data_IF_775211205163
#
_entry.id   IF_775211205163
#
_cell.length_a   1.000
_cell.length_b   1.000
_cell.length_c   1.000
_cell.angle_alpha   90.00
_cell.angle_beta   90.00
_cell.angle_gamma   90.00
#
_symmetry.space_group_name_H-M   'P 1'
#
loop_
_entity.id
_entity.type
_entity.pdbx_description
1 polymer ?
#
# COMPACT_ATOMS: atom_id res chain seq x y z
N UNK A 1 -23.69 -45.25 7.67
CA UNK A 1 -22.97 -43.90 7.93
C UNK A 1 -23.95 -42.22 7.15
N UNK A 2 -24.47 -41.59 8.68
CA UNK A 2 -24.80 -40.40 8.10
C UNK A 2 -23.86 -39.95 7.18
N UNK A 3 -24.68 -39.47 5.90
CA UNK A 3 -23.99 -39.05 4.41
C UNK A 3 -23.44 -37.71 4.73
N UNK A 4 -22.24 -37.51 5.20
CA UNK A 4 -21.20 -36.09 5.50
C UNK A 4 -21.16 -35.13 4.50
N UNK A 5 -22.18 -34.14 4.90
CA UNK A 5 -22.70 -33.02 3.88
C UNK A 5 -21.34 -31.94 3.41
N UNK A 6 -20.83 -31.80 3.31
CA UNK A 6 -19.81 -30.51 3.12
C UNK A 6 -20.18 -29.21 3.08
N UNK A 7 -21.63 -28.91 2.74
CA UNK A 7 -22.37 -27.29 2.98
C UNK A 7 -22.53 -27.66 4.43
N UNK A 8 -23.04 -28.80 5.51
CA UNK A 8 -22.66 -28.06 6.79
C UNK A 8 -22.12 -27.82 7.44
N UNK A 9 -20.73 -29.06 7.39
CA UNK A 9 -19.67 -28.58 7.96
C UNK A 9 -19.11 -27.20 7.34
N UNK A 10 -19.29 -26.79 6.20
CA UNK A 10 -18.71 -25.51 5.98
C UNK A 10 -19.55 -24.05 5.85
N UNK A 11 -21.12 -24.54 6.30
CA UNK A 11 -21.66 -23.50 7.51
C UNK A 11 -21.50 -22.91 8.69
N UNK A 12 -20.68 -24.32 9.27
CA UNK A 12 -20.67 -24.20 10.76
C UNK A 12 -19.26 -23.63 10.66
N UNK A 13 -18.09 -24.10 10.04
CA UNK A 13 -16.81 -23.79 10.23
C UNK A 13 -16.54 -22.34 9.61
N UNK A 14 -16.91 -21.94 8.63
CA UNK A 14 -16.74 -20.50 7.71
C UNK A 14 -16.14 -21.09 6.40
N UNK A 15 -16.12 -20.48 5.66
CA UNK A 15 -15.00 -19.99 4.61
C UNK A 15 -13.52 -20.27 4.98
N UNK A 16 -13.14 -20.60 4.17
CA UNK A 16 -11.36 -21.78 4.27
C UNK A 16 -10.84 -22.18 3.21
N UNK A 17 -9.81 -22.60 3.34
CA UNK A 17 -9.15 -23.31 2.49
C UNK A 17 -9.38 -24.98 2.22
N UNK A 18 -8.91 -25.30 1.03
CA UNK A 18 -9.67 -26.52 0.46
C UNK A 18 -8.38 -27.48 1.12
N UNK A 19 -7.17 -26.83 1.40
CA UNK A 19 -6.57 -28.27 2.70
C UNK A 19 -6.92 -28.12 3.91
N UNK A 20 -7.55 -27.29 4.79
CA UNK A 20 -8.18 -26.95 6.10
C UNK A 20 -9.56 -27.36 5.86
N UNK A 21 -10.06 -27.86 5.10
CA UNK A 21 -11.37 -28.35 4.98
C UNK A 21 -11.24 -29.88 4.95
N UNK A 22 -9.73 -30.08 4.02
CA UNK A 22 -9.39 -31.62 4.03
C UNK A 22 -9.08 -32.22 5.57
N UNK A 23 -8.39 -30.87 6.14
CA UNK A 23 -7.92 -31.33 7.12
C UNK A 23 -8.87 -31.79 8.54
N UNK A 24 -10.32 -31.46 8.24
CA UNK A 24 -10.96 -31.06 9.24
C UNK A 24 -11.75 -32.51 8.80
N UNK A 25 -11.90 -32.88 7.48
CA UNK A 25 -12.40 -34.59 7.09
C UNK A 25 -11.66 -35.73 7.88
N UNK A 26 -10.32 -35.44 7.43
CA UNK A 26 -9.34 -36.32 8.24
C UNK A 26 -9.70 -36.85 9.71
N UNK A 27 -9.21 -35.20 10.02
CA UNK A 27 -8.95 -35.59 11.94
C UNK A 27 -10.67 -36.09 12.46
N UNK A 28 -11.54 -35.51 11.87
CA UNK A 28 -13.44 -35.31 12.90
C UNK A 28 -13.99 -36.58 12.06
N UNK A 29 -13.65 -36.74 10.88
CA UNK A 29 -14.74 -37.58 10.18
C UNK A 29 -13.62 -39.08 9.29
N UNK A 30 -12.79 -40.06 10.12
CA UNK A 30 -12.05 -40.44 9.50
C UNK A 30 -11.83 -40.41 8.19
N UNK A 31 -11.85 -39.27 7.31
CA UNK A 31 -11.03 -39.82 5.95
C UNK A 31 -9.98 -39.90 5.20
N UNK A 32 -9.48 -40.73 4.50
CA UNK A 32 -8.17 -40.77 3.93
C UNK A 32 -7.99 -39.45 4.07
N UNK A 33 -6.21 -38.89 3.33
CA UNK A 33 -6.51 -37.62 2.72
C UNK A 33 -6.93 -38.12 1.44
N UNK A 34 -6.57 -38.86 0.44
CA UNK A 34 -6.59 -38.84 -0.87
C UNK A 34 -8.44 -38.62 -0.91
N UNK A 35 -9.49 -39.24 -0.28
CA UNK A 35 -10.71 -39.71 -0.26
C UNK A 35 -11.27 -38.08 0.22
N UNK A 36 -10.72 -37.50 1.19
CA UNK A 36 -11.28 -35.63 1.60
C UNK A 36 -10.45 -34.96 0.40
N UNK A 37 -9.73 -35.21 -0.14
CA UNK A 37 -9.69 -34.06 -1.64
C UNK A 37 -10.61 -34.87 -2.37
N UNK A 38 -10.43 -36.29 -3.13
CA UNK A 38 -11.62 -36.60 -4.09
C UNK A 38 -13.27 -35.79 -3.77
N UNK A 39 -13.64 -35.95 -2.56
CA UNK A 39 -14.79 -35.35 -1.97
C UNK A 39 -14.94 -34.04 -2.45
N UNK A 40 -14.02 -33.06 -1.55
CA UNK A 40 -13.79 -31.39 -2.02
C UNK A 40 -13.83 -31.21 -3.66
N UNK A 41 -13.06 -31.89 -4.22
CA UNK A 41 -13.02 -31.48 -5.72
C UNK A 41 -14.46 -32.43 -6.49
N UNK A 42 -15.34 -33.20 -5.96
CA UNK A 42 -16.27 -33.48 -6.45
C UNK A 42 -16.97 -31.93 -6.41
N UNK A 43 -16.78 -30.76 -4.94
CA UNK A 43 -17.80 -30.25 -4.62
C UNK A 43 -19.18 -30.70 -4.65
N UNK A 44 -19.98 -29.33 -4.08
CA UNK A 44 -21.81 -29.18 -4.13
C UNK A 44 -21.66 -27.75 -4.91
N UNK A 45 -23.56 -27.76 -5.47
CA UNK A 45 -23.98 -26.67 -5.90
C UNK A 45 -23.92 -25.53 -5.07
N UNK A 46 -23.97 -25.56 -4.10
CA UNK A 46 -23.88 -24.57 -3.10
C UNK A 46 -22.42 -24.14 -3.07
N UNK A 47 -21.34 -24.84 -2.51
CA UNK A 47 -20.26 -24.25 -2.46
C UNK A 47 -19.49 -23.48 -3.79
N UNK A 48 -18.72 -22.69 -3.78
CA UNK A 48 -17.96 -21.97 -4.81
C UNK A 48 -16.41 -22.08 -3.93
N UNK A 49 -15.75 -21.65 -5.52
CA UNK A 49 -14.36 -21.48 -5.39
C UNK A 49 -13.97 -20.12 -5.61
N UNK A 50 -13.37 -19.53 -4.72
CA UNK A 50 -12.57 -18.68 -5.83
C UNK A 50 -11.74 -18.06 -6.91
N UNK A 51 -11.64 -17.51 -8.05
CA UNK A 51 -11.14 -17.76 -8.60
C UNK A 51 -9.97 -16.96 -8.78
N UNK A 52 -8.84 -16.82 -9.54
CA UNK A 52 -7.77 -15.99 -9.96
C UNK A 52 -6.85 -15.88 -8.64
N UNK A 53 -7.51 -16.18 -8.06
CA UNK A 53 -6.47 -16.52 -6.90
C UNK A 53 -5.60 -18.11 -6.17
N UNK A 54 -4.19 -18.48 -6.09
CA UNK A 54 -4.19 -19.85 -5.96
C UNK A 54 -3.48 -19.51 -4.73
N UNK A 55 -3.54 -20.34 -4.13
CA UNK A 55 -3.04 -20.82 -2.82
C UNK A 55 -1.73 -21.36 -2.73
N UNK A 56 -0.82 -21.52 -1.88
CA UNK A 56 0.41 -22.17 -1.61
C UNK A 56 0.03 -24.02 -2.21
N UNK A 57 0.49 -24.86 -2.61
CA UNK A 57 0.21 -26.69 -2.59
C UNK A 57 -1.22 -26.56 -3.73
N UNK A 58 -1.74 -25.65 -4.75
CA UNK A 58 -2.81 -25.31 -5.01
C UNK A 58 -3.84 -25.40 -4.61
N UNK A 59 -3.98 -25.34 -3.65
CA UNK A 59 -5.10 -24.63 -2.02
C UNK A 59 -5.90 -24.33 -2.71
N UNK A 60 -7.62 -23.91 -2.58
CA UNK A 60 -8.16 -23.21 -3.12
C UNK A 60 -8.81 -22.11 -2.01
N UNK A 61 -9.72 -21.30 -2.30
CA UNK A 61 -10.42 -20.57 -1.18
C UNK A 61 -11.83 -21.13 -1.22
N UNK A 62 -12.50 -21.73 -0.30
CA UNK A 62 -13.83 -22.28 -0.78
C UNK A 62 -15.16 -21.44 0.45
N UNK A 63 -16.38 -21.65 -0.30
CA UNK A 63 -17.51 -20.73 0.62
C UNK A 63 -18.73 -20.81 -0.18
N UNK A 64 -19.49 -20.91 0.79
CA UNK A 64 -21.23 -21.15 0.18
C UNK A 64 -21.55 -19.78 -0.55
N UNK A 65 -22.39 -20.10 -1.39
CA UNK A 65 -22.65 -18.96 -2.51
C UNK A 65 -23.72 -17.72 -1.31
N UNK A 66 -24.03 -18.29 0.02
CA UNK A 66 -24.35 -17.18 0.72
C UNK A 66 -23.81 -15.96 1.23
N UNK A 67 -22.55 -16.59 1.39
CA UNK A 67 -21.73 -15.94 2.19
C UNK A 67 -20.79 -14.97 1.38
N UNK A 68 -21.00 -15.11 -0.05
CA UNK A 68 -20.58 -14.48 -1.09
C UNK A 68 -20.21 -12.72 -0.49
N UNK A 69 -19.18 -12.16 0.10
CA UNK A 69 -19.14 -11.02 -0.22
C UNK A 69 -20.04 -10.19 1.41
N UNK A 70 -19.91 -11.50 2.38
CA UNK A 70 -20.25 -10.96 3.66
C UNK A 70 -19.01 -10.81 4.67
N UNK A 71 -19.45 -9.98 5.91
CA UNK A 71 -18.31 -10.07 6.62
C UNK A 71 -17.50 -11.04 7.11
N UNK A 72 -18.04 -12.26 7.27
CA UNK A 72 -17.22 -13.52 7.59
C UNK A 72 -16.34 -13.93 6.49
N UNK A 73 -17.01 -13.63 5.42
CA UNK A 73 -15.56 -14.20 3.73
C UNK A 73 -15.07 -13.42 3.67
N UNK A 74 -14.77 -11.72 3.80
CA UNK A 74 -13.53 -10.99 4.10
C UNK A 74 -12.87 -11.23 4.93
N UNK A 75 -13.61 -11.77 6.13
CA UNK A 75 -12.27 -12.10 7.87
C UNK A 75 -11.76 -13.41 7.20
N UNK A 76 -12.34 -14.14 6.36
CA UNK A 76 -11.42 -15.75 6.19
C UNK A 76 -10.56 -15.85 5.68
N UNK A 77 -11.17 -15.12 4.22
CA UNK A 77 -10.13 -14.69 3.00
C UNK A 77 -9.28 -13.67 3.63
N UNK A 78 -8.90 -12.64 4.45
CA UNK A 78 -7.92 -11.69 4.69
C UNK A 78 -7.14 -12.84 5.60
N UNK A 79 -7.59 -13.10 6.22
CA UNK A 79 -7.07 -14.14 7.14
C UNK A 79 -6.06 -15.78 6.83
N UNK A 80 -6.71 -15.86 5.54
CA UNK A 80 -6.05 -16.86 4.81
C UNK A 80 -4.72 -16.37 4.15
N UNK A 81 -4.57 -15.28 3.27
CA UNK A 81 -4.58 -14.57 2.70
C UNK A 81 -2.98 -14.49 3.47
N UNK A 82 -3.50 -13.71 4.77
CA UNK A 82 -1.95 -13.57 6.05
C UNK A 82 -0.86 -14.31 6.52
N UNK A 83 -2.08 -15.61 6.76
CA UNK A 83 -1.17 -17.02 7.08
C UNK A 83 -0.08 -17.36 6.03
N UNK A 84 -0.52 -17.32 5.00
CA UNK A 84 0.27 -17.90 4.02
C UNK A 84 1.23 -16.85 2.93
N UNK A 85 1.35 -15.31 3.74
CA UNK A 85 2.40 -14.28 3.52
C UNK A 85 2.40 -14.04 2.09
N UNK A 86 1.15 -13.85 1.89
CA UNK A 86 0.56 -13.74 0.71
C UNK A 86 0.85 -12.29 0.02
N UNK A 87 1.44 -12.24 -1.14
CA UNK A 87 1.23 -10.64 -2.45
C UNK A 87 0.00 -10.64 -2.26
N UNK A 88 -0.95 -10.75 -2.70
CA UNK A 88 -2.26 -10.44 -2.87
C UNK A 88 -2.91 -9.94 -1.05
N UNK A 89 -2.27 -10.61 -0.14
CA UNK A 89 -2.80 -10.52 1.64
C UNK A 89 -2.03 -8.47 1.17
N UNK A 90 -0.98 -8.98 1.17
CA UNK A 90 -0.25 -7.27 0.85
C UNK A 90 -0.39 -5.86 0.15
N UNK A 91 -0.88 -6.34 -0.97
CA UNK A 91 -1.77 -5.76 -1.80
C UNK A 91 -3.27 -5.30 -1.27
N UNK A 92 -3.94 -6.02 -0.77
CA UNK A 92 -5.27 -5.50 0.11
C UNK A 92 -5.01 -4.55 0.91
N UNK A 93 -3.92 -5.15 1.85
CA UNK A 93 -3.76 -4.67 2.94
C UNK A 93 -3.03 -3.12 2.64
N UNK A 94 -2.73 -2.83 1.58
CA UNK A 94 -2.02 -1.63 1.21
C UNK A 94 -3.46 -0.63 1.07
N UNK A 95 -4.46 -0.60 0.37
CA UNK A 95 -5.52 -0.18 0.39
C UNK A 95 -6.71 0.35 1.56
N UNK A 96 -6.56 -1.27 2.38
CA UNK A 96 -7.40 -1.39 3.54
C UNK A 96 -6.76 -0.15 4.56
N UNK A 97 -5.84 -0.16 4.47
CA UNK A 97 -4.89 0.63 5.70
C UNK A 97 -5.26 2.31 5.11
N UNK A 98 -5.24 2.59 3.88
CA UNK A 98 -5.56 3.51 3.94
C UNK A 98 -7.18 4.01 3.38
N UNK A 99 -7.87 3.73 4.44
CA UNK A 99 -9.18 3.75 3.92
C UNK A 99 -10.15 3.00 2.69
N UNK A 100 -9.35 2.00 2.21
CA UNK A 100 -10.49 1.63 1.81
C UNK A 100 -10.18 1.67 -0.32
N UNK A 101 -9.48 2.70 -0.60
CA UNK A 101 -9.06 3.21 -1.88
C UNK A 101 -7.10 3.63 -2.12
N UNK A 102 -7.68 3.65 -2.52
CA UNK A 102 -5.84 4.57 -3.43
C UNK A 102 -5.95 4.74 -4.68
N UNK A 103 -5.23 5.97 -5.68
CA UNK A 103 -5.04 6.12 -6.87
C UNK A 103 -4.22 4.74 -7.35
N UNK A 104 -4.94 4.53 -8.69
CA UNK A 104 -4.01 3.25 -9.49
C UNK A 104 -2.98 3.61 -9.88
N UNK A 105 -2.40 4.39 -9.43
CA UNK A 105 -0.98 4.69 -10.23
C UNK A 105 -0.13 4.78 -9.08
N UNK A 106 -0.81 4.86 -7.77
CA UNK A 106 0.42 4.38 -6.28
C UNK A 106 0.59 2.88 -6.15
N UNK A 107 -0.37 2.01 -6.61
CA UNK A 107 -0.59 0.62 -6.63
C UNK A 107 0.90 0.27 -6.74
N UNK A 108 1.55 0.57 -7.36
CA UNK A 108 3.19 -0.47 -8.14
C UNK A 108 4.26 -0.24 -6.29
N UNK A 109 3.84 1.33 -5.54
CA UNK A 109 4.79 1.81 -4.90
C UNK A 109 4.28 1.24 -3.88
N UNK A 110 3.17 0.64 -3.33
CA UNK A 110 2.41 0.83 -1.86
C UNK A 110 2.33 -1.10 -1.86
N UNK A 111 2.14 -1.66 -2.89
CA UNK A 111 1.19 -3.17 -2.45
C UNK A 111 2.43 -3.99 -2.41
N UNK A 112 4.23 -3.39 -2.06
CA UNK A 112 5.36 -4.27 -2.04
C UNK A 112 5.64 -5.94 -2.90
N UNK A 113 4.94 -5.26 -4.02
CA UNK A 113 5.34 -6.06 -5.25
C UNK A 113 5.87 -5.55 -6.22
N UNK A 114 7.22 -6.34 -7.29
CA UNK A 114 7.52 -5.55 -7.91
C UNK A 114 6.75 -5.51 -9.75
N UNK A 115 7.68 -4.08 -10.28
CA UNK A 115 7.53 -3.77 -11.65
C UNK A 115 7.55 -5.27 -12.01
N UNK A 116 8.56 -5.84 -12.09
CA UNK A 116 9.08 -7.35 -12.93
C UNK A 116 10.36 -7.88 -12.37
N UNK A 117 10.14 -8.80 -11.70
CA UNK A 117 11.18 -9.55 -11.20
C UNK A 117 10.64 -11.20 -11.55
N UNK A 118 11.64 -12.22 -11.74
CA UNK A 118 11.62 -13.42 -11.87
C UNK A 118 11.44 -13.88 -10.69
N UNK A 119 10.19 -14.91 -11.13
CA UNK A 119 9.60 -15.90 -9.41
C UNK A 119 8.82 -14.77 -8.65
N UNK A 120 8.54 -13.77 -9.14
CA UNK A 120 7.86 -13.13 -8.74
C UNK A 120 6.43 -12.58 -8.85
N UNK A 121 5.27 -11.96 -8.32
CA UNK A 121 4.23 -11.94 -8.74
C UNK A 121 4.15 -10.88 -9.43
N UNK A 122 4.26 -9.61 -10.54
CA UNK A 122 4.24 -8.35 -11.10
C UNK A 122 2.95 -7.81 -10.02
N UNK A 123 3.04 -6.14 -9.85
CA UNK A 123 1.95 -5.55 -9.33
C UNK A 123 0.82 -5.66 -10.64
N UNK A 124 1.11 -5.62 -11.53
CA UNK A 124 -0.12 -5.55 -12.79
C UNK A 124 -0.67 -6.43 -12.74
N UNK A 125 -0.27 -7.50 -12.78
CA UNK A 125 -0.64 -9.32 -12.52
C UNK A 125 -1.91 -9.54 -10.96
N UNK A 126 -1.42 -8.63 -10.01
CA UNK A 126 -1.92 -9.05 -9.17
C UNK A 126 -2.90 -7.89 -8.93
N UNK A 127 -2.71 -6.87 -9.33
CA UNK A 127 -4.37 -6.35 -9.73
C UNK A 127 -5.13 -6.79 -10.40
N UNK A 128 -4.91 -7.05 -11.87
CA UNK A 128 -5.56 -7.89 -13.10
C UNK A 128 -6.36 -9.29 -11.86
N UNK A 129 -5.41 -9.99 -11.19
CA UNK A 129 -6.12 -11.56 -10.27
C UNK A 129 -7.30 -11.05 -9.23
N UNK A 130 -7.18 -9.39 -8.64
CA UNK A 130 -7.78 -8.96 -7.53
C UNK A 130 -9.07 -8.38 -8.29
N UNK A 131 -9.10 -7.87 -9.35
CA UNK A 131 -10.00 -7.38 -10.26
C UNK A 131 -11.18 -8.49 -11.04
N UNK A 132 -10.55 -9.30 -11.17
CA UNK A 132 -11.36 -10.58 -11.80
C UNK A 132 -11.82 -11.21 -10.83
N UNK A 133 -10.88 -11.68 -9.78
CA UNK A 133 -11.53 -12.16 -8.67
C UNK A 133 -12.68 -11.22 -7.57
N UNK A 134 -13.40 -9.67 -7.98
CA UNK A 134 -13.93 -9.04 -7.69
C UNK A 134 -13.90 -8.62 -5.77
N UNK A 135 -12.27 -9.20 -5.49
CA UNK A 135 -11.45 -8.49 -4.29
C UNK A 135 -11.41 -6.50 -4.40
N UNK A 136 -10.95 -6.22 -5.66
CA UNK A 136 -10.83 -5.14 -5.72
C UNK A 136 -12.02 -4.28 -6.83
N UNK A 137 -12.13 -3.02 -6.89
CA UNK A 137 -13.06 -2.40 -8.21
C UNK A 137 -12.10 -1.35 -8.92
N UNK A 138 -12.70 -1.07 -9.71
CA UNK A 138 -11.60 0.05 -10.34
C UNK A 138 -12.55 1.13 -11.07
N UNK A 139 -12.63 2.41 -10.70
CA UNK A 139 -13.15 3.56 -11.04
C UNK A 139 -12.75 5.01 -11.71
N UNK A 140 -13.08 5.38 -12.21
CA UNK A 140 -12.53 6.62 -13.19
C UNK A 140 -13.64 7.84 -12.07
N UNK A 141 -12.75 8.96 -12.07
CA UNK A 141 -13.18 10.59 -11.80
C UNK A 141 -13.80 10.61 -13.11
N UNK A 142 -14.16 12.01 -12.94
CA UNK A 142 -14.66 12.70 -13.78
C UNK A 142 -13.45 13.49 -14.41
N UNK A 143 -11.91 13.85 -13.92
CA UNK A 143 -10.77 13.77 -14.36
C UNK A 143 -9.92 12.90 -15.32
N UNK A 144 -10.84 11.48 -15.22
CA UNK A 144 -10.35 10.27 -15.84
C UNK A 144 -9.02 10.01 -15.47
N UNK A 145 -8.92 9.86 -13.84
CA UNK A 145 -8.23 9.65 -13.01
C UNK A 145 -8.77 8.40 -12.45
N UNK A 146 -7.49 7.07 -12.22
CA UNK A 146 -7.90 5.99 -11.94
C UNK A 146 -8.09 5.61 -10.68
N UNK A 147 -9.02 5.00 -9.91
CA UNK A 147 -8.71 4.25 -8.37
C UNK A 147 -9.21 3.10 -8.35
N UNK A 148 -8.18 2.36 -7.33
CA UNK A 148 -8.79 1.41 -6.94
C UNK A 148 -9.23 0.90 -5.29
N UNK A 149 -10.33 0.56 -5.50
CA UNK A 149 -10.84 0.09 -3.80
C UNK A 149 -11.67 -1.36 -3.54
N UNK A 150 -11.70 -1.31 -2.27
CA UNK A 150 -12.24 -2.72 -1.91
C UNK A 150 -13.76 -2.64 -2.39
N UNK A 151 -13.56 -3.93 -2.78
CA UNK A 151 -15.60 -4.18 -2.86
C UNK A 151 -16.04 -4.57 -1.94
N UNK A 152 -15.54 -5.08 -0.49
CA UNK A 152 -15.89 -4.20 0.90
C UNK A 152 -16.80 -3.21 1.06
N UNK A 153 -15.99 -2.07 -0.10
CA UNK A 153 -16.90 -0.77 0.23
C UNK A 153 -17.85 -0.33 -0.65
N UNK A 154 -18.08 -1.26 -1.76
CA UNK A 154 -18.92 -0.90 -3.18
C UNK A 154 -20.62 -0.74 -2.61
N UNK A 155 -20.65 0.91 -3.03
CA UNK A 155 -21.72 1.91 -2.96
C UNK A 155 -21.77 2.63 -2.32
N UNK A 156 -19.93 3.03 -1.29
CA UNK A 156 -19.57 3.77 -0.73
C UNK A 156 -18.75 4.67 -1.27
N UNK A 157 -18.67 4.94 -3.16
CA UNK A 157 -17.72 5.30 -4.14
C UNK A 157 -17.32 6.75 -3.71
N UNK A 158 -18.25 7.45 -3.50
CA UNK A 158 -18.53 8.96 -3.24
C UNK A 158 -17.92 9.76 -2.08
N UNK A 159 -17.54 9.07 -1.03
CA UNK A 159 -17.28 9.08 0.01
C UNK A 159 -15.90 8.57 0.07
N UNK A 160 -15.35 7.26 -0.48
CA UNK A 160 -13.95 6.89 -0.56
C UNK A 160 -13.15 7.75 -1.90
N UNK A 161 -13.86 8.32 -2.32
CA UNK A 161 -13.28 9.63 -3.94
C UNK A 161 -12.84 10.53 -2.61
N UNK A 162 -13.84 11.42 -2.34
CA UNK A 162 -13.90 12.54 -1.63
C UNK A 162 -12.90 12.34 -0.61
N UNK A 163 -12.67 11.58 0.07
CA UNK A 163 -11.43 11.10 1.47
C UNK A 163 -10.00 10.92 0.35
N UNK A 164 -9.98 9.97 -0.67
CA UNK A 164 -9.03 9.90 -1.41
C UNK A 164 -8.38 10.95 -1.85
N UNK A 165 -9.28 12.16 -2.41
CA UNK A 165 -8.92 13.47 -3.01
C UNK A 165 -8.00 14.14 -1.65
N UNK A 166 -8.59 14.41 -0.85
CA UNK A 166 -7.67 14.81 0.88
C UNK A 166 -6.88 14.19 0.98
N UNK A 167 -6.52 12.69 0.94
CA UNK A 167 -5.11 12.55 1.07
C UNK A 167 -4.25 12.70 0.30
N UNK A 168 -4.18 12.75 -1.38
CA UNK A 168 -3.55 12.81 -2.00
C UNK A 168 -2.75 14.18 -2.24
N UNK A 169 -3.64 15.11 -1.94
CA UNK A 169 -3.01 16.63 -1.59
C UNK A 169 -1.93 16.32 -0.27
N UNK A 170 -2.31 16.03 0.48
CA UNK A 170 -1.08 15.71 1.83
C UNK A 170 -0.43 14.99 1.55
N UNK A 171 -0.13 14.12 0.54
CA UNK A 171 0.39 12.80 0.56
C UNK A 171 1.74 13.81 -0.49
N UNK A 172 1.06 14.54 -1.66
CA UNK A 172 1.72 15.49 -2.45
C UNK A 172 2.72 16.29 -1.46
N UNK A 173 2.38 16.98 -0.91
CA UNK A 173 3.39 17.61 0.19
C UNK A 173 3.98 17.25 0.89
N UNK A 174 3.78 16.27 1.88
CA UNK A 174 4.62 15.07 2.48
C UNK A 174 5.51 15.02 1.71
N UNK A 175 5.67 14.24 0.32
CA UNK A 175 6.56 14.03 -0.85
C UNK A 175 7.36 14.73 -1.02
N UNK A 176 6.79 15.71 -1.41
CA UNK A 176 7.83 17.26 -1.27
C UNK A 176 8.94 17.16 -0.40
N UNK A 177 8.24 17.84 0.18
CA UNK A 177 8.45 17.86 2.07
C UNK A 177 10.11 17.03 2.21
N UNK A 178 9.61 15.76 2.44
CA UNK A 178 11.02 14.64 2.79
C UNK A 178 11.96 14.49 1.41
N UNK A 179 11.53 14.74 0.25
CA UNK A 179 12.20 14.93 -1.11
C UNK A 179 13.30 16.14 -0.56
N UNK A 180 12.93 17.26 -0.24
CA UNK A 180 13.97 18.94 0.40
C UNK A 180 14.95 18.00 1.25
N UNK A 181 13.89 18.15 2.24
CA UNK A 181 14.80 17.42 3.62
C UNK A 181 15.64 15.92 3.07
N UNK A 182 15.77 15.12 2.34
CA UNK A 182 16.70 14.46 1.88
C UNK A 182 18.01 15.00 1.02
N UNK A 183 17.53 15.78 0.08
CA UNK A 183 18.49 16.88 -0.89
C UNK A 183 19.52 17.71 0.52
N UNK A 184 18.19 18.57 1.43
CA UNK A 184 19.31 18.98 2.09
C UNK A 184 20.53 18.49 3.01
N UNK A 185 20.17 17.10 3.39
CA UNK A 185 20.73 16.76 4.26
C UNK A 185 22.11 16.15 2.63
N UNK A 186 22.20 16.21 1.79
CA UNK A 186 23.26 16.10 1.02
C UNK A 186 22.97 14.14 0.76
N UNK A 187 22.12 13.70 0.89
CA UNK A 187 22.02 12.49 1.10
C UNK A 187 22.00 12.05 -0.22
N UNK A 188 21.28 12.64 -1.35
CA UNK A 188 20.92 12.55 -2.67
C UNK A 188 21.54 13.49 -3.33
N UNK A 189 21.73 13.22 -4.57
CA UNK A 189 21.91 14.11 -5.55
C UNK A 189 20.74 14.96 -6.23
N UNK A 190 20.93 16.38 -5.75
CA UNK A 190 19.86 17.83 -6.18
C UNK A 190 19.40 17.66 -7.48
N UNK A 191 19.96 17.24 -9.02
CA UNK A 191 18.92 17.12 -9.98
C UNK A 191 18.99 15.81 -10.23
N UNK A 192 18.81 14.52 -9.36
CA UNK A 192 18.76 13.11 -10.06
C UNK A 192 18.21 12.54 -9.14
N UNK A 193 17.35 13.08 -7.86
CA UNK A 193 16.19 12.65 -7.04
C UNK A 193 15.12 12.61 -7.84
N UNK A 194 14.07 11.41 -8.01
CA UNK A 194 13.18 11.53 -8.13
C UNK A 194 12.34 10.66 -7.37
N UNK A 195 10.63 11.68 -7.37
CA UNK A 195 9.49 11.65 -6.30
C UNK A 195 8.30 11.06 -7.00
N UNK A 196 7.74 10.62 -6.88
CA UNK A 196 5.95 10.38 -7.29
C UNK A 196 5.42 10.97 -8.10
N UNK A 197 4.89 11.13 -8.51
CA UNK A 197 4.70 12.58 -9.93
C UNK A 197 5.09 13.35 -10.50
N UNK A 198 6.54 13.41 -10.67
CA UNK A 198 7.64 13.91 -11.43
C UNK A 198 7.36 13.78 -12.94
N UNK A 199 7.27 12.53 -13.00
CA UNK A 199 7.06 12.16 -14.88
C UNK A 199 5.98 10.69 -14.50
N UNK A 200 5.93 10.66 -16.13
CA UNK A 200 5.16 8.99 -16.39
C UNK A 200 5.54 7.97 -15.55
N UNK A 201 6.84 7.65 -15.06
CA UNK A 201 7.17 6.54 -14.74
C UNK A 201 7.45 7.06 -12.98
N UNK A 202 6.88 5.91 -12.14
CA UNK A 202 7.50 5.74 -10.82
C UNK A 202 9.01 6.02 -10.27
N UNK A 203 9.37 6.69 -9.24
CA UNK A 203 10.74 5.93 -8.81
C UNK A 203 11.22 5.15 -8.52
N UNK A 204 12.15 4.27 -9.04
CA UNK A 204 12.61 2.73 -9.10
C UNK A 204 13.99 2.96 -8.52
N UNK A 205 14.75 1.99 -8.00
CA UNK A 205 15.64 1.27 -8.10
C UNK A 205 15.41 -0.25 -7.98
N UNK A 206 16.48 -1.06 -8.60
CA UNK A 206 15.96 -2.08 -9.05
C UNK A 206 14.45 -2.79 -9.26
N UNK A 207 13.49 -3.45 -9.33
CA UNK A 207 12.62 -3.57 -10.25
C UNK A 207 11.48 -2.97 -9.41
N UNK A 208 11.40 -2.37 -8.09
CA UNK A 208 10.52 -1.73 -7.31
C UNK A 208 10.78 -0.43 -7.70
N UNK A 209 9.09 0.05 -7.30
CA UNK A 209 8.58 1.57 -7.27
C UNK A 209 9.02 2.29 -5.97
N UNK A 210 9.16 3.36 -5.78
CA UNK A 210 9.29 4.15 -4.08
C UNK A 210 8.79 5.68 -4.44
N UNK A 211 8.19 5.72 -3.08
CA UNK A 211 7.76 7.24 -3.06
C UNK A 211 9.18 8.35 -3.64
N UNK A 212 10.35 8.00 -3.16
CA UNK A 212 11.42 9.12 -3.55
C UNK A 212 12.22 8.20 -4.05
N UNK A 213 13.16 8.53 -4.91
CA UNK A 213 14.74 7.89 -4.70
C UNK A 213 15.83 8.68 -5.41
N UNK A 214 16.82 8.68 -5.06
CA UNK A 214 18.03 9.86 -5.89
C UNK A 214 19.61 8.55 -5.69
N UNK A 215 20.41 9.05 -6.37
CA UNK A 215 21.39 8.31 -6.49
C UNK A 215 22.48 9.55 -5.28
N UNK A 216 23.33 8.37 -4.30
CA UNK A 216 24.16 9.36 -3.19
C UNK A 216 25.15 9.14 -3.76
N UNK A 217 26.34 10.46 -3.34
CA UNK A 217 27.60 10.05 -3.42
C UNK A 217 28.33 10.41 -1.73
N UNK A 218 27.47 9.66 -1.11
CA UNK A 218 28.26 9.17 0.55
C UNK A 218 28.70 8.89 0.58
N UNK A 219 30.00 8.64 1.18
CA UNK A 219 30.93 7.76 1.51
C UNK A 219 30.70 6.19 2.06
N UNK A 220 30.10 6.17 2.90
CA UNK A 220 29.47 4.51 2.91
C UNK A 220 28.41 3.74 1.88
N UNK A 221 27.81 4.74 1.06
CA UNK A 221 27.22 4.46 -0.33
C UNK A 221 27.96 4.08 -1.61
N UNK A 222 29.09 4.86 -1.30
CA UNK A 222 30.09 4.66 -2.62
C UNK A 222 30.74 2.95 -3.04
N UNK A 223 30.57 3.24 -4.18
CA UNK A 223 31.61 1.72 -4.56
C UNK A 223 32.59 2.60 -5.43
N UNK A 224 34.02 2.39 -5.62
CA UNK A 224 34.92 2.23 -6.11
C UNK A 224 35.63 1.23 -7.14
N UNK A 225 34.77 1.83 -8.72
CA UNK A 225 34.96 0.30 -9.58
C UNK A 225 35.97 1.30 -10.83
N UNK A 226 36.94 0.64 -11.18
CA UNK A 226 37.81 0.91 -12.73
C UNK A 226 38.17 2.37 -12.44
N UNK A 227 38.77 3.33 -11.44
CA UNK A 227 38.82 4.26 -11.28
C UNK A 227 37.62 5.30 -11.09
N UNK A 228 36.29 4.93 -11.12
CA UNK A 228 35.11 5.62 -11.26
C UNK A 228 34.61 5.17 -9.87
N UNK A 229 33.97 6.20 -9.46
CA UNK A 229 32.88 6.02 -8.40
C UNK A 229 31.80 5.94 -9.07
N UNK A 230 31.23 4.60 -8.45
CA UNK A 230 29.87 4.11 -8.76
C UNK A 230 28.59 5.06 -7.37
N UNK A 231 28.11 5.53 -7.45
CA UNK A 231 26.92 5.79 -6.42
C UNK A 231 26.34 4.88 -5.50
N UNK A 232 25.61 4.98 -4.68
CA UNK A 232 24.72 3.84 -4.23
C UNK A 232 23.27 4.76 -4.25
N UNK A 233 22.10 4.25 -3.45
CA UNK A 233 21.15 5.06 -3.44
C UNK A 233 20.04 5.22 -2.75
N UNK A 234 19.64 6.24 -2.38
CA UNK A 234 18.75 5.93 -1.31
C UNK A 234 16.91 5.82 -1.98
N UNK A 235 16.34 4.99 -1.12
CA UNK A 235 14.98 4.85 -1.13
C UNK A 235 13.91 5.21 -0.29
N UNK A 236 12.97 5.94 -0.28
CA UNK A 236 12.18 6.46 0.94
C UNK A 236 10.46 6.25 0.65
N UNK A 237 10.04 5.62 0.99
CA UNK A 237 8.48 5.60 1.27
C UNK A 237 7.98 6.31 2.61
N UNK A 238 6.84 6.87 2.23
CA UNK A 238 5.99 7.38 2.67
C UNK A 238 4.64 7.01 3.85
N UNK A 239 4.63 6.99 4.70
CA UNK A 239 3.14 6.41 5.11
C UNK A 239 2.70 7.64 6.04
N UNK A 240 1.11 7.77 4.93
CA UNK A 240 0.35 9.15 5.80
C UNK A 240 -0.69 8.84 6.52
N UNK A 241 -0.71 7.52 6.80
CA UNK A 241 -1.29 6.96 8.22
C UNK A 241 -1.47 7.53 9.28
N UNK A 242 -2.69 7.38 10.24
CA UNK A 242 -1.85 8.47 11.29
C UNK A 242 -0.77 6.91 12.39
N UNK A 243 -0.47 6.44 12.24
CA UNK A 243 0.25 5.11 13.01
C UNK A 243 0.66 4.09 12.34
N UNK A 244 1.84 3.68 11.50
CA UNK A 244 2.30 2.45 10.96
C UNK A 244 2.61 1.39 12.15
N UNK A 245 1.91 0.35 11.75
CA UNK A 245 1.06 -1.03 11.56
C UNK A 245 2.67 -1.91 11.25
N UNK A 246 3.10 -3.25 12.10
CA UNK A 246 3.66 -4.48 12.18
C UNK A 246 3.33 -4.54 10.32
N UNK A 247 2.01 -4.73 10.00
CA UNK A 247 1.88 -5.18 8.61
C UNK A 247 2.45 -4.13 7.64
N UNK A 248 2.52 -2.95 7.86
CA UNK A 248 2.78 -1.66 7.03
C UNK A 248 4.20 -2.15 6.78
N UNK A 249 4.87 -1.80 8.00
CA UNK A 249 6.68 -1.78 8.02
C UNK A 249 6.96 -3.31 7.42
N UNK A 250 6.02 -4.66 7.52
CA UNK A 250 6.47 -5.73 6.61
C UNK A 250 6.82 -5.86 5.22
N UNK A 251 5.64 -4.84 4.44
CA UNK A 251 5.53 -5.17 3.18
C UNK A 251 6.88 -4.21 2.67
N UNK A 252 6.96 -3.05 3.46
CA UNK A 252 8.17 -1.94 3.20
C UNK A 252 9.47 -3.06 3.27
N UNK A 253 9.76 -3.59 4.66
CA UNK A 253 11.16 -4.98 5.06
C UNK A 253 10.98 -5.58 3.43
N UNK A 254 10.19 -6.52 3.22
CA UNK A 254 9.98 -7.55 1.96
C UNK A 254 10.57 -6.74 0.75
N UNK A 255 9.75 -5.84 0.48
CA UNK A 255 10.56 -5.09 -0.74
C UNK A 255 11.88 -4.25 -0.73
N UNK A 256 12.27 -4.16 0.39
CA UNK A 256 14.21 -3.84 0.60
C UNK A 256 14.32 -4.65 0.60
N UNK A 257 14.06 -6.40 1.32
CA UNK A 257 15.11 -7.37 1.00
C UNK A 257 15.03 -8.08 -0.28
N UNK A 258 13.94 -7.86 -1.22
CA UNK A 258 14.04 -8.09 -2.28
C UNK A 258 14.65 -7.47 -3.31
N UNK A 259 14.91 -6.41 -3.01
CA UNK A 259 15.74 -5.16 -3.73
C UNK A 259 17.41 -5.08 -3.57
N UNK A 260 17.42 -5.77 -2.09
CA UNK A 260 19.10 -5.74 -2.05
C UNK A 260 19.18 -6.89 -2.20
N UNK A 261 18.60 -8.18 -2.67
CA UNK A 261 18.74 -9.72 -3.08
C UNK A 261 19.58 -9.75 -4.83
N UNK A 262 18.94 -8.32 -4.92
CA UNK A 262 19.21 -8.06 -6.55
C UNK A 262 20.54 -8.06 -6.97
N UNK A 263 21.15 -8.55 -8.45
CA UNK A 263 22.50 -8.62 -8.90
C UNK A 263 22.51 -7.11 -9.04
N UNK A 264 23.94 -6.65 -8.79
CA UNK A 264 23.58 -5.35 -9.26
C UNK A 264 23.37 -3.83 -8.50
N UNK A 265 22.86 -4.18 -7.51
CA UNK A 265 22.32 -3.40 -7.04
C UNK A 265 23.38 -2.02 -6.04
N UNK A 266 23.60 -1.08 -6.16
CA UNK A 266 24.59 -0.20 -5.58
C UNK A 266 23.88 -0.57 -3.80
N UNK A 267 24.95 0.33 -2.73
CA UNK A 267 24.44 0.26 -1.52
C UNK A 267 23.29 1.11 -1.20
N UNK A 268 22.29 0.53 -0.90
CA UNK A 268 20.90 1.51 -0.51
C UNK A 268 20.68 1.80 0.85
N UNK A 269 20.45 2.86 1.11
CA UNK A 269 20.15 3.52 2.31
C UNK A 269 18.48 3.56 2.02
N UNK A 270 17.44 3.21 3.32
CA UNK A 270 16.16 2.66 3.15
C UNK A 270 15.72 3.22 4.11
N UNK A 271 14.51 4.56 4.34
CA UNK A 271 14.32 5.71 4.77
C UNK A 271 12.51 5.50 4.72
N UNK A 272 11.95 5.40 5.83
CA UNK A 272 10.45 4.97 6.07
C UNK A 272 10.09 6.09 6.69
N UNK A 273 9.25 7.11 6.39
CA UNK A 273 8.52 8.11 6.84
C UNK A 273 7.03 8.55 7.27
N UNK A 274 6.88 7.89 8.78
CA UNK A 274 5.44 8.38 8.70
C UNK A 274 4.89 9.17 9.48
N UNK A 275 3.66 9.60 10.53
CA UNK A 275 2.95 10.13 11.58
C UNK A 275 3.45 9.34 12.91
N UNK A 276 3.79 7.80 12.92
CA UNK A 276 3.69 7.28 14.03
C UNK A 276 4.41 5.97 13.60
N UNK A 277 4.67 5.05 14.63
CA UNK A 277 4.80 3.78 14.53
C UNK A 277 4.36 2.98 16.02
N UNK A 278 3.79 2.01 15.78
CA UNK A 278 3.62 0.93 16.68
C UNK A 278 4.71 0.76 17.41
N UNK A 279 4.93 0.08 18.52
CA UNK A 279 6.54 0.21 19.23
C UNK A 279 6.78 -1.22 18.51
N UNK A 280 5.58 -2.67 17.94
CA UNK A 280 6.48 -3.76 17.32
C UNK A 280 7.12 -3.26 16.06
N UNK A 281 6.46 -2.01 15.54
CA UNK A 281 6.76 -1.61 13.94
C UNK A 281 8.30 -1.08 14.25
N UNK A 282 8.36 0.23 14.85
CA UNK A 282 9.43 1.19 15.29
C UNK A 282 10.84 -0.27 15.69
N UNK A 283 10.40 -1.53 16.41
CA UNK A 283 11.67 -2.61 16.79
C UNK A 283 11.49 -3.02 15.37
N UNK A 284 11.05 -3.82 14.56
CA UNK A 284 10.96 -3.99 13.55
C UNK A 284 12.03 -3.67 12.51
N UNK A 285 11.73 -2.10 12.40
CA UNK A 285 12.18 -1.31 11.11
C UNK A 285 13.62 -1.45 11.48
N UNK A 286 14.07 -0.62 12.74
CA UNK A 286 15.16 -0.59 13.30
C UNK A 286 16.43 -1.46 13.29
N UNK A 287 15.61 -2.55 13.84
CA UNK A 287 16.56 -4.56 13.61
C UNK A 287 16.70 -4.72 12.38
N UNK A 288 15.78 -4.07 11.35
CA UNK A 288 16.25 -4.08 9.59
C UNK A 288 17.17 -3.04 9.23
N UNK A 289 17.79 -2.08 9.78
CA UNK A 289 18.70 -1.41 9.23
C UNK A 289 17.35 -0.12 8.66
N UNK A 290 16.51 0.46 8.89
CA UNK A 290 15.54 1.04 8.30
C UNK A 290 16.36 2.21 9.10
N UNK A 291 16.07 3.49 8.30
CA UNK A 291 16.12 4.58 9.53
C UNK A 291 14.59 5.28 8.51
N UNK A 292 13.64 4.65 10.30
CA UNK A 292 12.62 4.79 10.61
C UNK A 292 12.56 6.43 11.28
N UNK A 293 11.44 7.36 10.83
CA UNK A 293 11.30 8.72 10.77
C UNK A 293 10.14 9.28 10.60
N UNK A 294 9.78 10.06 11.91
CA UNK A 294 8.01 10.66 12.08
C UNK A 294 8.28 11.82 11.25
N UNK A 295 6.82 12.43 10.36
CA UNK A 295 7.37 13.31 10.01
C UNK A 295 7.11 14.49 11.00
N UNK A 296 7.07 15.02 12.01
CA UNK A 296 7.35 15.65 13.35
C UNK A 296 9.07 15.44 13.50
N UNK A 297 9.81 14.61 13.02
CA UNK A 297 10.87 14.90 13.04
C UNK A 297 11.55 15.42 11.96
N UNK A 298 11.27 15.48 11.14
CA UNK A 298 11.76 16.10 10.06
C UNK A 298 10.91 17.82 9.89
N UNK A 299 9.74 18.04 9.83
CA UNK A 299 9.34 19.36 9.95
C UNK A 299 9.01 19.84 10.87
N UNK A 300 9.27 19.04 12.54
CA UNK A 300 9.33 20.16 13.44
C UNK A 300 7.70 20.17 13.89
N UNK A 301 7.13 20.02 15.11
CA UNK A 301 5.72 20.58 15.96
C UNK A 301 5.09 21.71 15.01
N UNK A 302 5.08 22.84 14.76
CA UNK A 302 4.60 23.60 13.90
C UNK A 302 4.13 23.11 12.63
N UNK A 303 5.10 22.51 11.66
CA UNK A 303 4.62 22.78 10.24
C UNK A 303 3.53 21.12 10.59
N UNK A 304 3.62 20.71 11.35
CA UNK A 304 2.45 19.31 11.37
C UNK A 304 1.31 19.83 11.82
N UNK A 305 1.07 20.31 12.93
CA UNK A 305 -0.22 21.47 13.17
C UNK A 305 -0.53 22.19 12.01
N UNK A 306 0.36 23.04 10.91
CA UNK A 306 -0.54 23.46 9.78
C UNK A 306 -0.69 22.19 8.90
N UNK A 307 -0.36 21.63 8.99
CA UNK A 307 -0.49 20.29 7.92
C UNK A 307 -2.26 20.20 8.61
N UNK A 308 -2.40 19.70 9.62
CA UNK A 308 -3.45 19.39 10.16
C UNK A 308 -4.53 19.90 9.98
N UNK A 309 -4.08 21.47 10.42
CA UNK A 309 -5.59 22.48 10.23
C UNK A 309 -5.67 22.36 8.69
N UNK A 310 -4.68 22.41 8.13
CA UNK A 310 -5.40 21.98 6.18
C UNK A 310 -6.59 20.84 6.38
N UNK A 311 -5.65 19.96 6.77
CA UNK A 311 -6.50 18.35 7.05
C UNK A 311 -7.89 18.37 7.37
N UNK A 312 -8.43 19.62 8.45
CA UNK A 312 -9.19 20.27 9.29
C UNK A 312 -10.73 21.27 8.55
N UNK A 313 -9.65 21.62 7.52
CA UNK A 313 -10.30 22.71 6.85
C UNK A 313 -11.38 21.70 5.49
N UNK A 314 -10.05 20.95 4.35
CA UNK A 314 -10.61 19.92 4.04
C UNK A 314 -11.85 19.18 4.58
N UNK A 315 -11.61 18.66 5.71
CA UNK A 315 -12.53 17.92 6.03
C UNK A 315 -13.80 18.82 6.55
N UNK A 316 -14.35 19.92 6.89
CA UNK A 316 -15.58 20.12 7.41
C UNK A 316 -16.12 22.54 6.91
N UNK A 317 -15.09 22.68 5.83
CA UNK A 317 -15.25 23.79 6.14
C UNK A 317 -15.59 24.80 5.14
N UNK A 318 -15.90 23.96 3.70
CA UNK A 318 -15.82 24.43 2.53
C UNK A 318 -16.87 25.83 2.15
N UNK A 319 -17.57 26.09 3.23
CA UNK A 319 -18.21 27.47 2.87
C UNK A 319 -18.21 28.51 3.37
N UNK A 320 -16.53 28.73 3.89
CA UNK A 320 -16.20 29.48 4.49
C UNK A 320 -15.65 30.95 3.83
N UNK A 321 -16.41 31.79 2.99
CA UNK A 321 -15.59 32.90 2.46
C UNK A 321 -14.15 33.22 3.16
N UNK A 322 -13.98 32.82 3.95
CA UNK A 322 -12.36 33.23 4.67
C UNK A 322 -11.25 32.10 4.03
N UNK A 323 -11.89 30.94 3.50
CA UNK A 323 -11.14 29.70 2.85
C UNK A 323 -9.78 30.32 2.12
N UNK A 324 -9.33 31.16 1.06
CA UNK A 324 -8.81 32.05 0.76
C UNK A 324 -7.50 32.27 0.97
N UNK A 325 -7.97 33.33 2.10
CA UNK A 325 -6.70 34.00 3.18
C UNK A 325 -6.31 32.62 4.40
N UNK A 326 -7.09 32.02 4.92
CA UNK A 326 -6.22 30.48 5.72
C UNK A 326 -5.31 29.81 5.23
N UNK A 327 -6.11 29.37 3.63
CA UNK A 327 -4.73 28.74 3.04
C UNK A 327 -3.91 29.29 2.67
N UNK A 328 -4.06 30.43 2.29
CA UNK A 328 -2.57 31.84 2.04
C UNK A 328 -1.72 31.64 3.47
N UNK A 329 -2.68 31.86 4.34
CA UNK A 329 -1.67 32.21 5.34
C UNK A 329 -1.16 30.53 6.14
N UNK A 330 -1.67 29.53 6.16
CA UNK A 330 -1.24 28.14 6.35
C UNK A 330 -0.34 28.37 5.07
N UNK A 331 -0.63 27.94 3.94
CA UNK A 331 0.74 28.09 2.92
C UNK A 331 1.77 29.18 3.26
N UNK A 332 1.73 30.15 3.55
CA UNK A 332 3.05 31.09 4.14
C UNK A 332 3.62 30.61 5.58
N UNK A 333 3.13 30.00 6.13
CA UNK A 333 3.40 29.01 7.43
C UNK A 333 4.31 27.68 7.38
N UNK A 334 4.19 27.11 6.04
CA UNK A 334 4.81 26.10 5.36
C UNK A 334 6.02 26.45 5.08
N UNK A 335 6.16 27.94 4.35
CA UNK A 335 7.26 28.69 3.53
C UNK A 335 8.73 28.91 4.68
N UNK A 336 8.18 29.11 5.65
CA UNK A 336 9.65 30.06 6.01
C UNK A 336 10.63 29.06 6.61
N UNK A 337 11.10 27.96 6.11
CA UNK A 337 12.15 26.95 6.33
C UNK A 337 12.91 26.30 4.94
N UNK A 338 11.89 26.05 3.94
CA UNK A 338 11.87 24.79 3.21
C UNK A 338 12.06 25.33 1.27
N UNK A 339 11.69 26.65 1.14
CA UNK A 339 11.92 26.33 -0.30
C UNK A 339 10.37 25.95 -0.83
N UNK A 340 9.76 25.53 -0.22
CA UNK A 340 8.54 24.57 -0.99
C UNK A 340 7.31 25.31 -1.64
N UNK A 341 8.13 26.29 -2.35
CA UNK A 341 6.69 27.71 -2.53
C UNK A 341 6.31 27.35 -3.51
N UNK A 342 6.61 26.55 -4.49
CA UNK A 342 5.97 26.83 -5.86
C UNK A 342 4.72 25.36 -5.73
N UNK A 343 5.38 24.24 -5.53
CA UNK A 343 4.87 23.12 -5.73
C UNK A 343 3.74 22.79 -4.83
N UNK A 344 3.95 23.29 -3.80
CA UNK A 344 2.74 23.29 -2.64
C UNK A 344 1.81 24.19 -3.27
N UNK A 345 2.24 25.43 -3.55
CA UNK A 345 0.99 25.74 -4.00
C UNK A 345 0.21 25.54 -5.32
N UNK A 346 0.61 24.86 -6.36
CA UNK A 346 -0.18 24.64 -6.97
C UNK A 346 -0.75 23.17 -6.83
N UNK A 347 -0.21 22.56 -5.97
CA UNK A 347 -1.38 21.31 -5.54
C UNK A 347 -2.71 22.05 -4.76
N UNK A 348 -2.23 22.74 -4.13
CA UNK A 348 -3.37 23.35 -3.41
C UNK A 348 -4.84 24.18 -4.40
N UNK A 349 -3.47 24.35 -5.23
CA UNK A 349 -4.38 25.35 -5.98
C UNK A 349 -5.59 24.25 -6.73
N UNK A 350 -4.58 23.15 -7.45
CA UNK A 350 -5.51 22.04 -8.41
C UNK A 350 -6.55 21.15 -7.25
N UNK A 351 -6.36 21.13 -6.05
CA UNK A 351 -7.55 20.98 -5.04
C UNK A 351 -8.44 21.77 -5.24
N UNK A 352 -8.62 23.36 -4.56
CA UNK A 352 -9.43 24.22 -4.97
C UNK A 352 -9.97 24.00 -5.97
N UNK A 353 -9.57 23.78 -6.96
CA UNK A 353 -10.01 24.01 -8.73
C UNK A 353 -10.78 22.63 -8.58
N UNK A 354 -10.51 21.57 -8.30
CA UNK A 354 -11.02 20.45 -8.37
C UNK A 354 -12.60 19.96 -7.89
N UNK A 355 -12.50 20.64 -6.94
CA UNK A 355 -13.72 21.05 -5.43
C UNK A 355 -14.24 21.63 -6.26
N UNK A 356 -14.14 23.00 -6.63
CA UNK A 356 -15.08 24.31 -6.95
C UNK A 356 -15.74 23.69 -8.01
N UNK A 357 -15.34 22.72 -8.98
CA UNK A 357 -16.06 22.38 -9.97
C UNK A 357 -17.09 21.33 -9.92
N UNK A 358 -17.49 20.54 -8.48
CA UNK A 358 -18.45 19.85 -8.19
C UNK A 358 -19.18 20.94 -7.63
#
# INVERSE_FOLDING_TARGET
MTRINLDNILNEQGPCLTSELAETLVKNFGFTPAAARKRISRGTNKIRKLSYIIFPHRARFIYLKKDYASEKYWNALYSSLRKENSSYYMAIRCIKSRGGMIKRDEFGILCGSPFRQKNHIPYESIISSLIKSEIILEISSASGDRYLYLKEFEGSEHFLLEGQNKKELISGIMIEQSRTWLKQLGLVSFGKVKAMGDDNNHPRVGTFEWHITGPSYTHPLTKKYDNKTKPGFVVCDLNTQPITTLDDISIFIKKMDMTISMKNIGNCIFVYISNGYTEEALYLAKSKGVMAITYNNIFGKRNITAIDKISEILGNKWHDENLSGELARLTKGLNERNGITQNLKGRLFEFICSDIKR
#
